data_IF_859170575407
#
_entry.id   IF_859170575407
#
_cell.length_a   1.000
_cell.length_b   1.000
_cell.length_c   1.000
_cell.angle_alpha   90.00
_cell.angle_beta   90.00
_cell.angle_gamma   90.00
#
_symmetry.space_group_name_H-M   'P 1'
#
loop_
_entity.id
_entity.type
_entity.pdbx_description
1 polymer ?
#
# COMPACT_ATOMS: atom_id res chain seq x y z
N UNK A 1 -53.16 58.34 -25.17
CA UNK A 1 -54.06 57.40 -24.47
C UNK A 1 -52.92 56.12 -23.99
N UNK A 2 -52.83 55.41 -22.86
CA UNK A 2 -51.73 54.70 -22.15
C UNK A 2 -51.53 53.38 -22.84
N UNK A 3 -50.44 53.20 -23.07
CA UNK A 3 -49.89 51.75 -23.22
C UNK A 3 -48.72 51.41 -22.25
N UNK A 4 -48.17 51.27 -21.42
CA UNK A 4 -47.50 51.11 -20.70
C UNK A 4 -46.94 48.92 -21.30
N UNK A 5 -46.35 49.20 -21.68
CA UNK A 5 -45.53 47.75 -22.32
C UNK A 5 -44.08 47.30 -20.76
N UNK A 6 -44.92 46.59 -20.04
CA UNK A 6 -43.92 45.74 -18.95
C UNK A 6 -43.26 44.85 -19.80
N UNK A 7 -41.75 44.26 -19.64
CA UNK A 7 -41.24 43.41 -20.35
C UNK A 7 -40.69 43.10 -18.81
N UNK A 8 -41.37 41.96 -18.39
CA UNK A 8 -41.52 40.44 -17.53
C UNK A 8 -40.33 40.10 -18.32
N UNK A 9 -38.90 40.10 -17.32
CA UNK A 9 -37.89 39.04 -17.39
C UNK A 9 -38.41 38.06 -16.59
N UNK A 10 -39.11 37.12 -17.01
CA UNK A 10 -38.96 35.80 -16.70
C UNK A 10 -37.82 35.15 -16.07
N UNK A 11 -37.23 35.39 -15.06
CA UNK A 11 -36.47 34.16 -14.43
C UNK A 11 -37.17 32.58 -15.01
N UNK A 12 -35.40 32.28 -16.35
CA UNK A 12 -35.81 30.68 -16.15
C UNK A 12 -34.41 30.02 -15.74
N UNK A 13 -34.36 30.24 -14.93
CA UNK A 13 -33.05 29.57 -13.70
C UNK A 13 -33.33 28.85 -12.45
N UNK A 14 -34.38 27.50 -13.03
CA UNK A 14 -34.79 26.69 -12.04
C UNK A 14 -34.92 25.45 -13.06
N UNK A 15 -34.14 24.19 -13.23
CA UNK A 15 -34.23 23.20 -13.24
C UNK A 15 -33.05 22.35 -13.67
N UNK A 16 -31.89 23.05 -14.53
CA UNK A 16 -30.92 22.26 -14.68
C UNK A 16 -30.43 20.96 -13.47
N UNK A 17 -30.55 21.20 -12.36
CA UNK A 17 -30.52 19.54 -11.61
C UNK A 17 -30.98 18.67 -11.45
N UNK A 18 -32.68 18.91 -11.38
CA UNK A 18 -33.16 17.60 -11.50
C UNK A 18 -33.43 16.82 -12.72
N UNK A 19 -32.63 17.43 -14.13
CA UNK A 19 -32.62 16.67 -15.28
C UNK A 19 -31.78 16.00 -15.57
N UNK A 20 -30.64 16.36 -14.27
CA UNK A 20 -29.43 15.42 -14.52
C UNK A 20 -29.61 14.12 -13.37
N UNK A 21 -30.52 13.95 -12.67
CA UNK A 21 -30.78 12.91 -12.17
C UNK A 21 -31.47 11.64 -12.47
N UNK A 22 -32.77 11.91 -13.50
CA UNK A 22 -33.09 10.85 -14.08
C UNK A 22 -33.11 9.67 -15.11
N UNK A 23 -31.47 10.01 -15.49
CA UNK A 23 -30.60 8.99 -15.93
C UNK A 23 -29.70 8.32 -15.29
N UNK A 24 -29.35 8.51 -13.93
CA UNK A 24 -28.43 7.95 -13.07
C UNK A 24 -28.73 6.40 -12.81
N UNK A 25 -27.74 5.31 -13.24
CA UNK A 25 -28.58 4.01 -12.72
C UNK A 25 -27.45 3.77 -11.78
N UNK A 26 -27.86 3.13 -10.86
CA UNK A 26 -26.92 2.73 -9.22
C UNK A 26 -27.13 1.04 -10.03
N UNK A 27 -25.60 0.87 -9.88
CA UNK A 27 -25.20 -0.88 -10.14
C UNK A 27 -24.36 -1.12 -9.31
N UNK A 28 -24.77 -2.28 -9.00
CA UNK A 28 -24.30 -3.31 -7.56
C UNK A 28 -23.86 -4.38 -7.84
N UNK A 29 -22.98 -5.21 -7.13
CA UNK A 29 -21.84 -6.06 -7.34
C UNK A 29 -22.42 -7.48 -5.73
N UNK A 30 -22.60 -8.14 -5.97
CA UNK A 30 -23.16 -8.73 -4.37
C UNK A 30 -22.52 -10.23 -4.41
N UNK A 31 -21.73 -10.43 -3.31
CA UNK A 31 -21.65 -11.73 -2.24
C UNK A 31 -22.18 -12.03 -1.70
N UNK A 32 -22.63 -13.06 -1.14
CA UNK A 32 -23.34 -14.01 -0.30
C UNK A 32 -22.32 -14.93 0.42
N UNK A 33 -22.49 -15.25 1.39
CA UNK A 33 -21.88 -16.01 2.14
C UNK A 33 -22.11 -17.48 2.20
N UNK A 34 -23.35 -18.04 1.85
CA UNK A 34 -23.50 -19.23 0.58
C UNK A 34 -22.93 -19.33 -0.61
N UNK A 35 -22.37 -18.51 -1.06
CA UNK A 35 -21.96 -18.39 -2.52
C UNK A 35 -22.72 -18.74 -3.61
N UNK A 36 -24.23 -18.21 -3.49
CA UNK A 36 -25.04 -18.44 -4.41
C UNK A 36 -25.06 -17.06 -5.29
N UNK A 37 -24.24 -15.54 -5.01
CA UNK A 37 -23.98 -14.57 -5.66
C UNK A 37 -22.17 -14.72 -5.37
N UNK A 38 -21.14 -15.01 -5.84
CA UNK A 38 -19.95 -14.71 -6.14
C UNK A 38 -19.25 -13.39 -6.94
N UNK A 39 -19.51 -12.14 -6.15
CA UNK A 39 -19.10 -10.90 -6.86
C UNK A 39 -19.88 -11.16 -8.48
N UNK A 40 -21.01 -10.91 -8.47
CA UNK A 40 -22.09 -11.18 -9.39
C UNK A 40 -22.96 -9.47 -9.56
N UNK A 41 -22.71 -9.04 -10.43
CA UNK A 41 -23.26 -7.57 -11.48
C UNK A 41 -24.96 -8.26 -11.01
N UNK A 42 -25.39 -7.14 -10.39
CA UNK A 42 -27.02 -7.96 -10.40
C UNK A 42 -27.65 -6.97 -11.92
N UNK A 43 -28.64 -7.95 -12.00
CA UNK A 43 -29.35 -7.95 -13.37
C UNK A 43 -30.52 -6.78 -13.33
N UNK A 44 -31.24 -6.40 -11.95
CA UNK A 44 -31.80 -5.07 -11.79
C UNK A 44 -31.64 -4.06 -11.72
N UNK A 45 -31.33 -3.06 -12.46
CA UNK A 45 -30.75 -2.03 -12.73
C UNK A 45 -31.79 -1.01 -11.32
N UNK A 46 -30.72 -0.39 -10.35
CA UNK A 46 -31.58 0.14 -9.61
C UNK A 46 -32.26 2.03 -9.72
N UNK A 47 -32.95 2.89 -9.73
CA UNK A 47 -33.17 3.94 -10.37
C UNK A 47 -33.43 4.89 -8.91
N UNK A 48 -32.72 6.14 -9.41
CA UNK A 48 -33.20 6.60 -8.05
C UNK A 48 -34.65 7.11 -8.18
N UNK A 49 -35.76 7.87 -7.00
CA UNK A 49 -36.89 7.41 -6.59
C UNK A 49 -37.09 8.72 -5.89
N UNK A 50 -38.13 9.92 -6.03
CA UNK A 50 -38.31 10.79 -5.03
C UNK A 50 -39.31 10.24 -4.07
N UNK A 51 -40.13 8.83 -4.28
CA UNK A 51 -40.56 7.95 -3.79
C UNK A 51 -40.17 7.43 -2.13
N UNK A 52 -39.79 7.79 -1.39
CA UNK A 52 -39.58 7.11 -0.07
C UNK A 52 -40.83 5.52 0.34
N UNK A 53 -39.93 4.72 -0.34
CA UNK A 53 -40.37 3.59 0.15
C UNK A 53 -40.16 3.29 1.95
N UNK A 54 -40.94 3.05 2.64
CA UNK A 54 -40.59 3.16 4.19
C UNK A 54 -40.61 1.52 4.55
N UNK A 55 -38.95 1.61 4.60
CA UNK A 55 -37.94 -0.05 4.40
C UNK A 55 -37.19 0.41 5.54
N UNK A 56 -37.79 0.73 6.85
CA UNK A 56 -35.98 0.91 7.98
C UNK A 56 -35.83 2.45 7.60
N UNK A 57 -34.84 1.85 8.63
CA UNK A 57 -34.38 3.95 8.66
C UNK A 57 -33.22 3.97 7.66
N UNK A 58 -33.48 5.27 7.27
CA UNK A 58 -32.55 5.55 5.51
C UNK A 58 -31.13 5.28 6.19
N UNK A 59 -30.11 4.95 5.28
CA UNK A 59 -28.47 5.86 5.03
C UNK A 59 -28.83 6.77 4.38
N UNK A 60 -28.37 7.91 4.79
CA UNK A 60 -28.28 9.42 4.21
C UNK A 60 -27.11 9.76 3.96
N UNK A 61 -26.40 10.02 2.82
CA UNK A 61 -25.03 10.72 2.72
C UNK A 61 -25.38 11.91 2.19
N UNK A 62 -24.49 12.52 2.94
CA UNK A 62 -24.07 13.90 3.09
C UNK A 62 -21.95 14.48 2.60
N UNK A 63 -22.72 14.63 1.40
CA UNK A 63 -21.86 15.06 0.76
C UNK A 63 -20.58 16.47 0.85
N UNK A 64 -21.37 17.09 1.89
CA UNK A 64 -20.82 18.25 2.56
C UNK A 64 -19.32 17.70 3.56
N UNK A 65 -19.70 16.46 4.07
CA UNK A 65 -18.29 15.88 4.88
C UNK A 65 -18.24 14.67 4.43
N UNK A 66 -16.46 15.39 4.55
CA UNK A 66 -15.41 14.96 4.02
C UNK A 66 -14.53 14.24 5.29
N UNK A 67 -13.93 13.47 4.68
CA UNK A 67 -12.60 12.37 5.46
C UNK A 67 -11.41 12.06 4.29
N UNK A 68 -10.49 11.03 4.92
CA UNK A 68 -9.49 10.81 4.20
C UNK A 68 -9.88 10.40 2.70
N UNK A 69 -8.84 10.55 1.59
CA UNK A 69 -8.65 9.99 0.62
C UNK A 69 -8.27 8.85 0.22
N UNK A 70 -8.59 7.68 -0.87
CA UNK A 70 -8.62 6.77 -0.47
C UNK A 70 -7.33 6.48 -1.75
N UNK A 71 -5.70 5.81 -1.44
CA UNK A 71 -5.01 5.31 -1.65
C UNK A 71 -5.29 4.09 -2.81
N UNK A 72 -6.07 3.30 -2.31
CA UNK A 72 -6.67 2.06 -2.94
C UNK A 72 -6.32 0.92 -1.89
N UNK A 73 -7.01 -0.33 -3.04
CA UNK A 73 -7.28 -1.78 -1.99
C UNK A 73 -6.45 -2.96 -2.62
N UNK A 74 -6.44 -3.92 -1.94
CA UNK A 74 -5.59 -5.35 -2.73
C UNK A 74 -4.85 -6.10 -1.26
N UNK A 75 -3.68 -6.49 -2.19
CA UNK A 75 -3.29 -7.77 -1.24
C UNK A 75 -1.32 -7.61 -1.12
N UNK A 76 -0.69 -8.48 -0.67
CA UNK A 76 0.80 -8.67 -0.65
C UNK A 76 1.00 -10.08 -2.27
N UNK A 77 1.97 -9.17 -3.45
CA UNK A 77 2.22 -10.35 -4.30
C UNK A 77 3.64 -10.57 -3.55
N UNK A 78 3.51 -11.66 -3.07
CA UNK A 78 4.94 -12.14 -2.21
C UNK A 78 5.39 -12.98 -3.82
N UNK A 79 6.86 -13.16 -2.89
CA UNK A 79 7.96 -14.00 -3.83
C UNK A 79 6.92 -15.42 -4.27
N UNK A 80 6.82 -16.14 -3.75
CA UNK A 80 5.87 -17.37 -3.63
C UNK A 80 5.12 -17.49 -4.28
N UNK A 81 4.23 -16.34 -4.37
CA UNK A 81 2.95 -15.92 -5.01
C UNK A 81 2.96 -15.85 -7.03
N UNK A 82 4.36 -15.17 -7.20
CA UNK A 82 4.81 -14.24 -8.22
C UNK A 82 5.36 -15.86 -8.67
N UNK A 83 6.50 -16.60 -8.08
CA UNK A 83 6.80 -17.86 -8.28
C UNK A 83 5.90 -18.61 -9.06
N UNK A 84 4.27 -18.59 -8.18
CA UNK A 84 3.52 -19.55 -8.73
C UNK A 84 2.51 -19.18 -10.15
N UNK A 85 2.64 -18.15 -10.13
CA UNK A 85 2.18 -17.49 -11.29
C UNK A 85 2.91 -17.22 -12.88
N UNK A 86 4.64 -17.20 -12.34
CA UNK A 86 5.53 -17.44 -13.55
C UNK A 86 5.45 -18.84 -13.64
N UNK A 87 5.33 -20.01 -12.99
CA UNK A 87 5.48 -21.48 -13.45
C UNK A 87 3.67 -21.79 -14.11
N UNK A 88 2.93 -20.94 -13.87
CA UNK A 88 1.64 -21.07 -14.78
C UNK A 88 1.91 -21.25 -16.18
N UNK A 89 0.61 -21.69 -17.14
CA UNK A 89 0.93 -21.44 -18.91
C UNK A 89 0.33 -20.18 -18.85
N UNK A 90 1.58 -19.54 -19.43
CA UNK A 90 0.94 -18.06 -20.07
C UNK A 90 -0.10 -17.56 -20.24
N UNK A 91 -0.90 -18.03 -20.80
CA UNK A 91 -2.43 -18.00 -20.89
C UNK A 91 -3.06 -18.11 -19.73
N UNK A 92 -3.04 -18.94 -18.83
CA UNK A 92 -3.46 -18.72 -17.99
C UNK A 92 -3.11 -17.63 -16.48
N UNK A 93 -1.88 -17.59 -16.80
CA UNK A 93 -1.66 -16.50 -15.91
C UNK A 93 -2.28 -15.01 -16.72
N UNK A 94 -2.03 -14.52 -17.48
CA UNK A 94 -2.52 -13.56 -18.56
C UNK A 94 -4.39 -13.68 -17.72
N UNK A 95 -4.91 -14.62 -17.88
CA UNK A 95 -6.79 -14.39 -17.81
C UNK A 95 -6.71 -14.04 -16.20
N UNK A 96 -5.65 -14.78 -15.18
CA UNK A 96 -6.14 -14.35 -13.68
C UNK A 96 -5.56 -13.06 -13.61
N UNK A 97 -4.78 -12.39 -13.87
CA UNK A 97 -4.04 -11.12 -13.75
C UNK A 97 -4.86 -10.12 -14.60
N UNK A 98 -5.70 -10.55 -15.53
CA UNK A 98 -6.70 -9.56 -16.04
C UNK A 98 -7.89 -9.51 -14.71
N UNK A 99 -8.24 -10.62 -15.22
CA UNK A 99 -9.33 -10.45 -14.09
C UNK A 99 -9.36 -9.88 -12.15
N UNK A 100 -8.04 -10.00 -11.94
CA UNK A 100 -7.71 -9.27 -10.89
C UNK A 100 -7.39 -8.11 -10.91
N UNK A 101 -6.38 -7.86 -11.87
CA UNK A 101 -5.85 -6.02 -11.78
C UNK A 101 -6.61 -5.05 -12.65
N UNK A 102 -7.33 -5.54 -14.74
CA UNK A 102 -8.19 -4.61 -15.04
C UNK A 102 -9.37 -3.55 -14.30
N UNK A 103 -9.05 -2.56 -14.82
CA UNK A 103 -9.99 -1.05 -14.15
C UNK A 103 -11.42 -1.94 -14.76
N UNK A 104 -12.26 -2.37 -15.73
CA UNK A 104 -13.09 -2.22 -16.08
C UNK A 104 -14.35 -3.02 -15.51
N UNK A 105 -15.65 -2.79 -16.18
CA UNK A 105 -16.96 -3.52 -15.46
C UNK A 105 -16.58 -5.14 -15.30
N UNK A 106 -16.14 -5.73 -15.66
CA UNK A 106 -16.08 -7.75 -15.54
C UNK A 106 -14.83 -7.94 -14.98
N UNK A 107 -14.46 -6.92 -14.03
CA UNK A 107 -12.69 -7.69 -13.61
C UNK A 107 -12.84 -6.50 -12.03
N UNK A 108 -11.96 -7.06 -11.22
CA UNK A 108 -11.68 -6.87 -10.00
C UNK A 108 -11.27 -5.24 -9.85
N UNK A 109 -10.06 -4.76 -10.46
CA UNK A 109 -9.74 -3.69 -9.89
C UNK A 109 -8.99 -3.48 -9.15
N UNK A 110 -8.12 -4.34 -8.64
CA UNK A 110 -6.90 -4.23 -7.63
C UNK A 110 -6.01 -3.27 -8.15
N UNK A 111 -5.97 -1.97 -6.89
CA UNK A 111 -5.14 -0.91 -7.09
C UNK A 111 -4.12 -0.58 -6.35
N UNK A 112 -3.49 -1.33 -5.23
CA UNK A 112 -2.72 -1.31 -4.74
C UNK A 112 -2.16 -2.86 -3.91
N UNK A 113 -0.84 -3.28 -4.86
CA UNK A 113 0.46 -4.08 -4.14
C UNK A 113 1.05 -3.62 -2.65
N UNK A 114 1.21 -4.41 -2.21
CA UNK A 114 2.14 -4.87 -1.08
C UNK A 114 3.21 -5.66 -1.79
N UNK A 115 4.74 -5.93 -1.93
CA UNK A 115 5.88 -6.22 -2.10
C UNK A 115 6.55 -6.37 -0.66
N UNK A 116 7.74 -7.45 -1.13
CA UNK A 116 8.66 -7.29 0.23
C UNK A 116 10.16 -6.83 -0.39
N UNK A 117 11.01 -6.27 0.22
CA UNK A 117 11.96 -5.79 -0.27
C UNK A 117 12.94 -6.59 0.23
N UNK A 118 13.74 -8.16 -0.55
CA UNK A 118 13.92 -9.13 0.11
C UNK A 118 13.27 -10.12 0.05
N UNK A 119 13.55 -11.37 0.65
CA UNK A 119 12.95 -12.41 1.25
C UNK A 119 11.13 -11.85 2.37
N UNK A 120 10.07 -12.62 2.05
CA UNK A 120 9.39 -13.07 3.56
C UNK A 120 9.75 -14.22 3.35
N UNK A 121 8.80 -14.23 4.47
CA UNK A 121 7.94 -15.53 4.78
C UNK A 121 7.58 -16.77 3.84
N UNK A 122 6.68 -16.09 2.87
CA UNK A 122 6.15 -16.44 2.12
C UNK A 122 7.15 -16.85 0.25
N UNK A 123 8.49 -16.76 0.90
CA UNK A 123 9.80 -17.21 -0.34
C UNK A 123 10.05 -18.56 -0.04
N UNK A 124 10.68 -19.41 -1.25
CA UNK A 124 11.06 -20.30 -1.77
C UNK A 124 12.20 -21.20 -0.35
N UNK A 125 12.77 -19.62 -0.01
CA UNK A 125 13.75 -19.60 0.99
C UNK A 125 14.39 -17.63 1.32
N UNK A 126 15.51 -17.63 1.75
CA UNK A 126 15.54 -16.79 2.81
C UNK A 126 16.78 -15.97 1.87
N UNK A 127 15.95 -14.57 1.48
CA UNK A 127 17.23 -14.07 0.92
C UNK A 127 17.20 -12.47 1.11
N UNK A 128 18.70 -11.60 0.88
CA UNK A 128 18.06 -10.45 1.25
C UNK A 128 19.20 -9.71 -0.31
N UNK A 129 18.85 -8.90 -0.76
CA UNK A 129 19.49 -8.02 -2.19
C UNK A 129 21.18 -8.08 -2.03
N UNK A 130 21.55 -7.79 -0.63
CA UNK A 130 22.89 -8.05 -0.28
C UNK A 130 23.52 -9.09 0.37
N UNK A 131 23.11 -10.27 0.25
CA UNK A 131 23.90 -11.32 1.35
C UNK A 131 25.16 -11.42 0.85
N UNK A 132 26.25 -11.91 2.13
CA UNK A 132 27.26 -12.40 2.02
C UNK A 132 27.70 -13.65 2.61
N UNK A 133 28.82 -14.14 2.52
CA UNK A 133 29.80 -14.97 3.38
C UNK A 133 29.46 -14.51 4.72
N UNK A 134 29.71 -15.49 5.89
CA UNK A 134 29.89 -14.81 7.08
C UNK A 134 31.08 -14.73 7.08
N UNK A 135 30.57 -13.65 7.96
CA UNK A 135 32.37 -12.30 8.36
C UNK A 135 32.71 -12.03 7.31
N UNK A 136 31.95 -11.37 6.25
CA UNK A 136 32.30 -10.60 5.04
C UNK A 136 31.15 -9.56 5.08
N UNK A 137 31.48 -8.28 5.19
CA UNK A 137 31.20 -6.89 5.15
C UNK A 137 30.78 -5.85 3.33
N UNK A 138 29.91 -5.06 3.52
CA UNK A 138 30.04 -4.57 2.18
C UNK A 138 29.50 -3.28 2.44
N UNK A 139 30.22 -2.44 3.17
CA UNK A 139 29.08 -1.11 3.48
C UNK A 139 29.30 -0.03 2.03
N UNK A 140 29.76 -0.14 1.07
CA UNK A 140 30.06 0.17 -0.51
C UNK A 140 28.47 -0.20 -1.16
N UNK A 141 27.88 -1.53 -0.99
CA UNK A 141 26.32 -1.90 -1.51
C UNK A 141 27.22 -2.43 -2.99
N UNK A 142 28.78 -3.08 -3.19
CA UNK A 142 29.10 -3.53 -4.37
C UNK A 142 28.46 -4.97 -5.18
N UNK A 143 27.66 -5.58 -4.43
CA UNK A 143 27.06 -6.58 -4.35
C UNK A 143 25.50 -7.01 -4.50
N UNK A 144 25.23 -5.36 -4.18
CA UNK A 144 23.31 -5.01 -4.03
C UNK A 144 23.14 -5.56 -5.63
N UNK A 145 22.16 -6.63 -5.29
CA UNK A 145 21.18 -7.44 -6.52
C UNK A 145 20.21 -7.71 -6.36
N UNK A 146 19.14 -7.31 -7.49
CA UNK A 146 17.81 -7.80 -7.17
C UNK A 146 17.75 -8.80 -7.97
N UNK A 147 18.80 -9.64 -8.66
CA UNK A 147 18.67 -11.32 -9.28
C UNK A 147 17.91 -11.99 -9.04
N UNK A 148 17.34 -11.85 -7.56
CA UNK A 148 16.10 -12.87 -7.51
C UNK A 148 14.67 -12.83 -7.75
N UNK A 149 14.55 -11.62 -7.61
CA UNK A 149 13.09 -11.14 -7.48
C UNK A 149 12.84 -10.68 -9.74
N UNK A 150 14.11 -10.70 -10.19
CA UNK A 150 14.10 -10.61 -11.49
C UNK A 150 13.57 -12.30 -12.43
N UNK A 151 13.72 -12.97 -11.73
CA UNK A 151 12.93 -14.13 -12.25
C UNK A 151 11.61 -14.27 -11.95
N UNK A 152 10.83 -13.85 -11.12
CA UNK A 152 9.63 -13.95 -10.64
C UNK A 152 8.83 -12.77 -10.12
N UNK A 153 9.20 -11.82 -9.43
CA UNK A 153 8.51 -10.38 -8.91
C UNK A 153 8.14 -9.52 -9.78
N UNK A 154 9.78 -9.28 -10.66
CA UNK A 154 9.33 -8.14 -11.22
C UNK A 154 9.13 -8.79 -12.95
N UNK A 155 8.84 -9.61 -13.52
CA UNK A 155 8.07 -10.09 -14.51
C UNK A 155 6.91 -9.80 -14.57
N UNK A 156 6.11 -10.77 -13.20
CA UNK A 156 4.63 -10.16 -13.12
C UNK A 156 4.04 -9.11 -12.84
N UNK A 157 5.09 -8.09 -11.88
CA UNK A 157 4.41 -6.69 -11.99
C UNK A 157 4.69 -6.01 -13.35
N UNK A 158 5.68 -6.60 -13.95
CA UNK A 158 5.83 -5.65 -15.37
C UNK A 158 4.42 -5.92 -16.29
N UNK A 159 3.60 -7.65 -16.21
CA UNK A 159 2.55 -7.74 -16.31
C UNK A 159 1.28 -7.00 -15.97
N UNK A 160 1.38 -6.70 -14.63
CA UNK A 160 0.21 -5.85 -13.95
C UNK A 160 0.34 -4.69 -13.83
N UNK A 161 1.43 -4.13 -14.74
CA UNK A 161 1.68 -2.61 -14.65
C UNK A 161 1.25 -2.40 -16.31
N UNK A 162 1.31 -3.36 -16.93
CA UNK A 162 0.42 -2.99 -18.52
C UNK A 162 -0.81 -3.22 -17.93
N UNK A 163 -1.51 -3.82 -17.41
CA UNK A 163 -3.14 -3.98 -17.20
C UNK A 163 -3.74 -2.70 -16.07
N UNK A 164 -2.70 -2.20 -15.28
CA UNK A 164 -3.62 -1.17 -14.46
C UNK A 164 -1.72 0.02 -14.27
N UNK A 165 -1.11 0.71 -15.31
CA UNK A 165 -0.20 1.51 -15.15
C UNK A 165 -0.26 2.43 -13.84
N UNK A 166 -1.63 2.83 -13.24
CA UNK A 166 -1.80 3.62 -12.14
C UNK A 166 -1.71 2.72 -10.60
N UNK A 167 -1.54 1.54 -11.05
CA UNK A 167 -1.38 0.79 -9.40
C UNK A 167 -0.17 1.23 -8.58
N UNK A 168 -0.76 1.25 -7.82
CA UNK A 168 0.28 1.81 -6.31
C UNK A 168 0.77 0.46 -5.72
N UNK A 169 2.37 0.58 -5.26
CA UNK A 169 3.04 0.01 -4.39
C UNK A 169 3.91 0.48 -2.86
N UNK A 170 3.32 -0.35 -2.26
CA UNK A 170 3.81 -0.15 -1.15
C UNK A 170 5.37 -1.68 -1.31
N UNK A 171 6.63 -1.26 -0.14
CA UNK A 171 7.16 -2.33 -0.44
C UNK A 171 7.92 -2.02 1.65
N UNK A 172 7.76 -3.78 1.98
CA UNK A 172 8.29 -3.94 3.78
C UNK A 172 9.73 -5.04 3.38
N UNK A 173 10.37 -4.20 4.31
CA UNK A 173 11.86 -5.41 4.32
C UNK A 173 11.50 -6.06 5.77
N UNK A 174 11.15 -7.88 5.24
CA UNK A 174 11.26 -8.48 6.92
C UNK A 174 12.28 -8.50 7.41
N UNK A 175 13.60 -8.08 7.07
CA UNK A 175 15.03 -7.94 7.70
C UNK A 175 15.37 -7.25 6.59
N UNK A 176 16.87 -6.92 7.33
CA UNK A 176 18.03 -6.26 7.04
C UNK A 176 19.05 -7.50 6.76
N UNK A 177 20.02 -7.35 5.36
CA UNK A 177 20.65 -8.62 5.26
C UNK A 177 21.47 -8.45 7.05
N UNK A 178 22.44 -10.42 7.01
CA UNK A 178 22.71 -10.60 8.30
C UNK A 178 23.88 -9.95 8.99
N UNK A 179 24.63 -9.47 8.01
CA UNK A 179 26.03 -9.06 8.44
C UNK A 179 25.86 -7.75 8.64
N UNK A 180 24.29 -6.86 8.83
CA UNK A 180 23.93 -5.61 9.60
C UNK A 180 23.36 -5.65 10.89
N UNK A 181 23.44 -7.25 11.06
CA UNK A 181 22.44 -7.25 12.53
C UNK A 181 23.22 -7.74 13.78
N UNK A 182 22.90 -7.26 14.67
CA UNK A 182 23.52 -7.62 16.00
C UNK A 182 23.78 -9.05 16.30
N UNK A 183 23.17 -10.13 15.90
CA UNK A 183 23.26 -11.77 16.13
C UNK A 183 23.75 -12.53 14.42
N UNK A 184 23.97 -11.73 13.69
CA UNK A 184 24.08 -12.01 12.11
C UNK A 184 23.23 -13.58 12.02
N UNK A 185 22.18 -13.42 11.85
CA UNK A 185 21.03 -14.45 11.49
C UNK A 185 19.88 -13.51 10.79
N UNK A 186 19.11 -14.29 10.23
CA UNK A 186 18.05 -14.49 9.22
C UNK A 186 16.77 -13.62 9.88
N UNK A 187 16.52 -14.40 11.37
CA UNK A 187 15.36 -14.41 12.36
C UNK A 187 16.22 -13.48 13.77
N UNK A 188 15.21 -12.53 14.34
CA UNK A 188 15.29 -11.64 15.22
C UNK A 188 16.83 -11.01 14.68
N UNK A 189 17.44 -9.56 16.05
CA UNK A 189 18.56 -9.40 16.61
C UNK A 189 17.90 -7.75 16.13
N UNK A 190 18.86 -6.92 16.59
CA UNK A 190 18.55 -5.59 15.55
C UNK A 190 19.69 -5.08 14.63
N UNK A 191 19.41 -3.93 13.93
CA UNK A 191 19.75 -3.55 12.79
C UNK A 191 21.18 -2.68 13.74
N UNK A 192 22.42 -3.18 13.45
CA UNK A 192 23.71 -2.56 14.04
C UNK A 192 23.53 -0.69 13.40
N UNK A 193 23.91 0.22 14.41
CA UNK A 193 24.01 1.57 14.75
C UNK A 193 24.70 1.84 13.97
N UNK A 194 26.17 1.14 13.56
CA UNK A 194 27.11 1.50 12.40
C UNK A 194 26.86 1.01 11.27
N UNK A 195 25.33 0.45 10.90
CA UNK A 195 25.03 -0.21 9.74
C UNK A 195 23.96 0.30 9.00
N UNK A 196 23.34 1.58 9.67
CA UNK A 196 21.95 2.95 9.60
C UNK A 196 22.41 3.56 7.97
N UNK A 197 23.84 4.07 8.10
CA UNK A 197 23.61 4.78 6.78
C UNK A 197 23.83 3.92 5.77
N UNK A 198 24.43 2.27 5.19
CA UNK A 198 24.50 1.58 4.52
C UNK A 198 23.34 0.83 4.29
N UNK A 199 22.40 0.67 5.32
CA UNK A 199 20.68 0.39 5.19
C UNK A 199 20.20 1.03 4.53
N UNK A 200 20.31 2.60 5.16
CA UNK A 200 19.62 3.49 4.36
C UNK A 200 19.99 3.34 2.91
N UNK A 201 20.67 3.24 2.32
CA UNK A 201 21.32 3.43 1.01
C UNK A 201 21.21 1.75 0.29
N UNK A 202 20.76 0.98 1.12
CA UNK A 202 20.22 -0.38 0.20
C UNK A 202 18.79 -0.14 -0.08
N UNK A 203 17.94 0.78 0.89
CA UNK A 203 16.61 1.18 0.26
C UNK A 203 16.56 1.89 -0.69
N UNK A 204 17.36 2.81 -0.89
CA UNK A 204 17.59 3.52 -2.26
C UNK A 204 18.10 3.00 -3.50
N UNK A 205 18.70 2.58 -3.16
CA UNK A 205 19.34 1.29 -4.47
C UNK A 205 18.18 0.11 -5.32
N UNK A 206 17.25 -0.27 -4.00
CA UNK A 206 16.54 -1.17 -4.57
C UNK A 206 14.91 -0.20 -5.31
N UNK A 207 14.83 0.94 -4.28
CA UNK A 207 13.48 1.93 -5.29
C UNK A 207 14.38 1.87 -6.66
N UNK A 208 15.59 2.27 -6.78
CA UNK A 208 15.95 3.02 -8.18
C UNK A 208 16.14 1.79 -8.68
N UNK A 209 16.53 0.75 -8.10
CA UNK A 209 16.52 -0.56 -8.88
C UNK A 209 15.11 -0.94 -9.93
N UNK A 210 14.31 -1.08 -8.69
CA UNK A 210 12.79 -0.92 -9.13
C UNK A 210 12.37 -0.14 -10.72
N UNK A 211 12.38 1.11 -10.20
CA UNK A 211 12.38 2.35 -10.61
C UNK A 211 12.99 1.88 -12.34
N UNK A 212 14.27 1.21 -12.12
CA UNK A 212 15.00 0.92 -13.79
C UNK A 212 13.88 -0.34 -14.36
N UNK A 213 13.05 -1.04 -13.70
CA UNK A 213 12.54 -1.70 -14.29
C UNK A 213 11.05 -1.61 -14.84
N UNK A 214 11.14 -0.04 -14.58
CA UNK A 214 9.87 0.83 -14.79
C UNK A 214 8.59 0.31 -13.47
N UNK A 215 9.04 -0.22 -12.31
CA UNK A 215 8.48 -0.64 -10.82
C UNK A 215 8.43 0.75 -10.31
N UNK A 216 7.32 1.78 -9.78
CA UNK A 216 7.37 2.91 -9.26
C UNK A 216 7.14 2.33 -7.81
N UNK A 217 8.17 2.30 -6.91
CA UNK A 217 7.92 2.17 -5.38
C UNK A 217 7.10 3.91 -4.54
N UNK A 218 5.63 3.91 -4.64
CA UNK A 218 4.95 4.63 -3.70
C UNK A 218 4.90 4.59 -2.21
N UNK A 219 5.50 4.10 -1.45
CA UNK A 219 5.28 4.12 -0.35
C UNK A 219 6.64 3.04 0.41
N UNK A 220 7.39 2.95 1.61
CA UNK A 220 8.08 1.71 2.06
C UNK A 220 7.22 1.57 3.54
N UNK A 221 7.34 0.66 3.97
CA UNK A 221 7.80 0.39 5.82
C UNK A 221 9.38 -0.14 5.71
N UNK A 222 9.72 0.38 7.32
CA UNK A 222 10.94 0.50 7.98
C UNK A 222 11.16 -0.95 8.10
N UNK A 223 10.60 -1.15 8.41
CA UNK A 223 10.38 -3.15 8.77
C UNK A 223 8.77 -3.94 9.02
N UNK A 224 8.39 -4.97 8.40
CA UNK A 224 7.53 -5.75 8.84
C UNK A 224 7.70 -6.05 9.90
N UNK A 225 6.68 -5.95 10.68
CA UNK A 225 6.25 -6.40 12.04
C UNK A 225 7.60 -6.36 13.00
N UNK A 226 8.22 -5.49 13.38
CA UNK A 226 8.97 -4.56 13.97
C UNK A 226 9.54 -4.88 15.28
N UNK A 227 8.04 -5.61 16.16
CA UNK A 227 8.15 -5.96 17.76
C UNK A 227 8.22 -7.54 17.18
N UNK A 228 7.88 -8.38 16.44
CA UNK A 228 7.99 -9.38 16.23
C UNK A 228 9.23 -10.17 15.50
N UNK A 229 10.28 -10.41 16.70
CA UNK A 229 11.23 -11.35 16.16
C UNK A 229 11.61 -12.65 15.83
N UNK A 230 10.50 -13.77 16.21
CA UNK A 230 10.01 -14.99 15.69
C UNK A 230 9.96 -15.31 14.13
N UNK A 231 9.71 -14.37 13.20
CA UNK A 231 9.25 -14.80 11.81
C UNK A 231 10.60 -15.07 10.77
N UNK A 232 10.43 -15.78 10.10
CA UNK A 232 11.91 -16.28 8.90
C UNK A 232 11.72 -15.34 7.48
N UNK A 233 12.15 -14.46 6.96
CA UNK A 233 12.90 -13.56 8.12
C UNK A 233 12.46 -12.60 8.82
N UNK A 234 13.10 -11.84 10.14
CA UNK A 234 12.69 -10.91 10.82
C UNK A 234 13.65 -10.41 11.78
N UNK A 235 13.20 -8.72 11.63
CA UNK A 235 14.29 -7.66 12.72
C UNK A 235 13.35 -7.21 13.61
N UNK A 236 13.93 -6.86 14.87
CA UNK A 236 13.76 -6.43 15.94
C UNK A 236 14.47 -4.74 15.83
N UNK A 237 12.99 -3.94 15.71
CA UNK A 237 13.53 -2.78 15.57
C UNK A 237 12.45 -1.88 16.81
N UNK A 238 12.90 -1.30 17.80
CA UNK A 238 11.82 -0.77 18.76
C UNK A 238 11.39 0.48 18.13
N UNK A 239 10.61 1.26 18.69
CA UNK A 239 10.52 2.77 18.09
C UNK A 239 11.49 4.06 17.82
N UNK A 240 12.04 4.21 19.09
CA UNK A 240 13.18 4.87 19.15
C UNK A 240 14.20 4.44 18.10
N UNK A 241 14.62 3.42 17.68
CA UNK A 241 15.39 2.89 16.83
C UNK A 241 15.38 3.34 15.33
N UNK A 242 13.78 2.99 15.26
CA UNK A 242 13.07 3.55 14.07
C UNK A 242 13.15 4.80 13.65
N UNK A 243 12.64 5.53 14.57
CA UNK A 243 13.07 7.16 15.01
C UNK A 243 14.40 7.38 14.47
N UNK A 244 15.69 6.95 15.32
CA UNK A 244 16.94 7.46 14.87
C UNK A 244 17.14 6.75 13.52
N UNK A 245 17.09 5.60 12.94
CA UNK A 245 17.16 5.32 12.09
C UNK A 245 16.46 6.45 10.75
N UNK A 246 15.53 6.63 10.84
CA UNK A 246 15.05 8.07 10.09
C UNK A 246 15.20 9.33 10.10
N UNK A 247 15.55 9.82 10.96
CA UNK A 247 16.16 11.11 10.92
C UNK A 247 17.59 11.01 10.43
N UNK A 248 18.75 10.18 11.09
CA UNK A 248 19.70 10.03 10.65
C UNK A 248 20.10 9.54 9.34
N UNK A 249 19.84 8.91 8.63
CA UNK A 249 20.46 8.28 7.63
C UNK A 249 19.07 8.11 6.97
N UNK A 250 17.73 7.38 6.86
CA UNK A 250 17.22 7.09 5.88
C UNK A 250 16.41 8.27 5.28
N UNK A 251 15.79 9.33 5.66
CA UNK A 251 15.92 10.58 5.37
C UNK A 251 16.63 11.56 4.95
N UNK A 252 17.63 11.65 5.04
CA UNK A 252 18.88 12.20 4.54
C UNK A 252 18.90 11.70 3.36
N UNK A 253 18.75 10.46 3.00
CA UNK A 253 19.48 9.71 1.93
C UNK A 253 18.33 9.58 0.53
N UNK A 254 17.26 9.78 1.11
CA UNK A 254 16.04 9.83 0.00
C UNK A 254 16.12 11.54 -0.02
N UNK A 255 16.53 12.18 0.51
CA UNK A 255 16.38 14.11 0.40
C UNK A 255 17.47 14.17 -0.93
N UNK A 256 18.94 13.76 -0.77
CA UNK A 256 20.01 13.39 -1.27
C UNK A 256 19.78 12.70 -2.82
N UNK A 257 18.93 11.55 -2.49
CA UNK A 257 19.02 11.05 -4.25
C UNK A 257 17.44 11.23 -4.76
N UNK A 258 16.76 12.41 -4.36
CA UNK A 258 15.74 13.29 -4.78
C UNK A 258 14.03 11.80 -4.73
N UNK A 259 14.87 10.81 -4.14
CA UNK A 259 13.47 9.76 -4.06
C UNK A 259 12.20 10.64 -3.24
N UNK A 260 10.66 10.22 -3.53
CA UNK A 260 9.77 10.84 -3.68
C UNK A 260 8.87 9.47 -2.46
N UNK A 261 9.50 8.54 -2.78
CA UNK A 261 8.51 7.24 -1.90
C UNK A 261 7.97 7.57 -0.65
N UNK A 262 6.97 7.39 0.15
CA UNK A 262 6.60 7.81 1.17
C UNK A 262 7.04 6.76 2.53
N UNK A 263 7.33 7.44 3.77
CA UNK A 263 7.88 6.17 4.48
C UNK A 263 6.59 6.40 5.58
N UNK A 264 6.78 5.31 5.38
CA UNK A 264 5.14 4.47 6.55
C UNK A 264 5.88 4.09 7.90
N UNK A 265 5.61 4.74 9.06
CA UNK A 265 6.25 3.65 10.04
C UNK A 265 5.51 2.56 10.62
N UNK A 266 5.82 2.28 11.66
CA UNK A 266 5.16 0.50 12.34
C UNK A 266 4.90 -0.82 12.05
N UNK A 267 3.81 -0.95 11.05
CA UNK A 267 3.72 -1.77 9.97
C UNK A 267 3.69 -3.45 10.97
N UNK A 268 2.64 -3.10 11.88
CA UNK A 268 2.82 -4.16 13.19
C UNK A 268 0.68 -3.61 13.56
N UNK A 269 1.07 -4.69 14.76
CA UNK A 269 -0.51 -4.77 15.50
C UNK A 269 -0.89 -3.49 16.05
N UNK A 270 -2.48 -3.32 16.01
CA UNK A 270 -2.95 -2.45 16.54
C UNK A 270 -2.86 -1.97 17.69
N UNK A 271 -2.24 -3.23 18.57
CA UNK A 271 -1.71 -3.02 19.82
C UNK A 271 -1.06 -2.15 20.84
N UNK A 272 -0.26 -1.47 19.69
CA UNK A 272 0.90 -0.50 20.07
C UNK A 272 0.88 0.59 19.68
N UNK A 273 -0.22 1.91 19.62
CA UNK A 273 -0.41 2.69 19.23
C UNK A 273 0.75 4.17 19.66
N UNK A 274 1.23 3.89 20.72
CA UNK A 274 2.36 4.58 21.26
C UNK A 274 3.59 4.67 20.48
N UNK A 275 3.93 3.70 19.42
CA UNK A 275 4.84 3.36 18.95
C UNK A 275 5.29 4.63 17.23
N UNK A 276 4.28 4.82 16.55
CA UNK A 276 4.04 5.66 15.70
C UNK A 276 3.90 6.66 16.36
N UNK A 277 3.35 7.46 17.20
CA UNK A 277 3.50 8.56 18.07
C UNK A 277 4.49 8.87 18.76
N UNK A 278 5.31 7.91 19.51
CA UNK A 278 6.53 8.17 19.61
C UNK A 278 7.81 8.73 18.47
N UNK A 279 7.53 8.43 17.36
CA UNK A 279 8.12 9.08 16.20
C UNK A 279 7.57 10.14 15.33
N UNK A 280 6.36 10.23 15.70
CA UNK A 280 5.66 11.49 15.80
C UNK A 280 6.10 13.20 16.60
N UNK A 281 6.33 12.41 17.56
CA UNK A 281 7.10 13.65 18.63
C UNK A 281 8.25 13.82 18.15
N UNK A 282 9.53 13.23 17.66
CA UNK A 282 10.42 13.20 16.92
C UNK A 282 10.40 14.45 16.19
N UNK A 283 10.65 15.60 16.03
CA UNK A 283 10.42 16.15 15.17
C UNK A 283 11.73 16.56 14.01
N UNK A 284 12.63 16.03 14.12
CA UNK A 284 13.49 15.74 13.22
C UNK A 284 13.04 14.28 12.31
N UNK A 285 12.49 12.88 12.78
CA UNK A 285 11.72 11.80 12.60
C UNK A 285 10.86 12.25 11.36
N UNK A 286 9.97 12.67 12.50
CA UNK A 286 8.64 13.22 11.80
C UNK A 286 8.29 13.99 10.58
N UNK A 287 9.33 14.92 10.04
CA UNK A 287 9.38 15.57 8.96
C UNK A 287 9.96 14.74 7.64
N UNK A 288 10.05 13.40 7.70
CA UNK A 288 10.04 12.28 6.64
C UNK A 288 9.24 11.44 6.74
N UNK A 289 8.16 11.62 7.51
CA UNK A 289 7.39 10.13 8.18
C UNK A 289 5.96 10.95 7.15
N UNK A 290 4.93 9.83 6.82
CA UNK A 290 3.82 10.34 5.46
C UNK A 290 3.07 9.23 6.22
N UNK A 291 2.56 8.70 7.46
CA UNK A 291 2.06 8.01 8.13
C UNK A 291 2.33 7.02 8.64
N UNK A 292 1.22 5.57 9.17
CA UNK A 292 1.59 4.88 10.24
C UNK A 292 0.73 3.25 9.19
N UNK A 293 1.56 2.43 9.51
CA UNK A 293 0.66 0.89 8.72
C UNK A 293 0.53 0.41 10.13
N UNK A 294 -0.97 -0.80 9.86
CA UNK A 294 -1.51 -1.63 10.71
C UNK A 294 -1.28 -2.70 10.09
N UNK A 295 -1.23 -3.96 10.97
CA UNK A 295 -1.63 -4.98 11.41
C UNK A 295 -3.24 -5.79 12.02
N UNK A 296 -3.94 -5.91 12.19
CA UNK A 296 -5.24 -6.53 12.81
C UNK A 296 -4.62 -8.13 13.23
N UNK A 297 -3.94 -8.64 13.54
CA UNK A 297 -3.42 -9.39 14.41
C UNK A 297 -3.69 -10.01 15.94
N UNK A 298 -3.53 -8.91 16.29
CA UNK A 298 -3.85 -8.28 17.64
C UNK A 298 -4.23 -6.87 17.85
N UNK A 299 -4.82 -6.63 19.09
CA UNK A 299 -5.19 -5.02 19.59
C UNK A 299 -6.64 -4.91 19.30
N UNK A 300 -7.06 -3.78 18.68
CA UNK A 300 -8.44 -3.23 18.50
C UNK A 300 -8.17 -2.44 17.34
N UNK A 301 -9.01 -2.18 16.54
CA UNK A 301 -8.78 -1.00 15.47
C UNK A 301 -9.52 0.36 15.85
N UNK A 302 -9.92 0.88 16.95
CA UNK A 302 -9.98 2.47 17.56
C UNK A 302 -8.65 2.46 17.97
N UNK A 303 -7.48 1.78 17.78
CA UNK A 303 -6.13 2.41 18.04
C UNK A 303 -5.78 3.12 16.87
N UNK A 304 -6.35 3.17 16.25
CA UNK A 304 -5.85 3.97 14.61
C UNK A 304 -6.81 5.36 14.99
N UNK A 305 -7.59 5.47 15.44
CA UNK A 305 -8.57 7.00 15.57
C UNK A 305 -7.87 7.31 16.50
N UNK A 306 -7.07 6.66 17.72
CA UNK A 306 -6.35 7.37 18.46
C UNK A 306 -5.14 7.81 17.57
N UNK A 307 -4.26 7.26 16.85
CA UNK A 307 -2.90 7.65 16.12
C UNK A 307 -3.55 8.29 15.05
N UNK A 308 -4.59 8.62 14.54
CA UNK A 308 -5.08 9.59 14.08
C UNK A 308 -5.41 11.11 14.48
N UNK A 309 -5.34 10.66 15.97
CA UNK A 309 -5.53 12.18 16.49
C UNK A 309 -4.67 12.88 17.22
N UNK A 310 -3.49 11.78 17.12
CA UNK A 310 -2.17 12.54 18.32
C UNK A 310 -0.88 13.29 17.43
#
# INVERSE_FOLDING_TARGET
MKTLVIFLLSLCFFNTKAQLESGRKIEAWVTTNDRSSPFKKQAETIHFSHKQKRWGAPIVVDDQQTYQTIDGFGFALTGGSAEHLIKMQPGERAKILEELFSRDENNIGVSYIRLSIGASDLNSFVFSYNDLKKGETDYELKKFSLSQDLNDVVPVMKEILNLNPDIRILGSPWSAPTWMKTNEDVRGGKLKEECYDVYARYFVKYILAMQAEGITIDAITIQNEPLHPGNNPSMFMPDTAQADFIKKSLGPAFVANKIKTKIIVYDHNADRPDYPMTIYKDKEAARYVDGAAFHLYGGKIDALTEVHNS
#
